data_IF_963483865519
#
_entry.id   IF_963483865519
#
_cell.length_a   1.000
_cell.length_b   1.000
_cell.length_c   1.000
_cell.angle_alpha   90.00
_cell.angle_beta   90.00
_cell.angle_gamma   90.00
#
_symmetry.space_group_name_H-M   'P 1'
#
loop_
_entity.id
_entity.type
_entity.pdbx_description
1 polymer ?
#
# COMPACT_ATOMS: atom_id res chain seq x y z
N UNK A 1 20.61 -15.99 21.81
CA UNK A 1 20.23 -15.88 21.63
C UNK A 1 19.65 -15.25 21.56
N UNK A 2 19.07 -15.37 21.40
CA UNK A 2 19.58 -14.98 21.27
C UNK A 2 18.01 -14.74 20.80
N UNK A 3 18.11 -14.34 21.40
CA UNK A 3 17.14 -14.09 21.13
C UNK A 3 17.13 -13.88 20.24
N UNK A 4 16.98 -13.14 20.11
CA UNK A 4 16.61 -12.75 19.16
C UNK A 4 15.93 -13.31 19.29
N UNK A 5 16.18 -13.77 18.93
CA UNK A 5 15.74 -13.89 18.71
C UNK A 5 14.98 -14.48 18.56
N UNK A 6 14.73 -14.18 18.83
CA UNK A 6 13.72 -14.37 19.17
C UNK A 6 12.90 -13.56 19.04
N UNK A 7 13.65 -12.98 19.46
CA UNK A 7 12.82 -12.37 18.90
C UNK A 7 11.97 -11.82 18.36
N UNK A 8 12.27 -12.08 17.76
CA UNK A 8 11.54 -12.01 17.02
C UNK A 8 11.14 -12.52 16.74
N UNK A 9 10.63 -13.44 16.75
CA UNK A 9 10.50 -13.66 16.45
C UNK A 9 9.23 -13.45 17.16
N UNK A 10 9.36 -13.65 17.31
CA UNK A 10 8.37 -13.75 17.28
C UNK A 10 7.99 -12.76 17.39
N UNK A 11 7.62 -12.44 16.93
CA UNK A 11 7.45 -12.27 16.62
C UNK A 11 6.19 -12.07 16.09
N UNK A 12 6.08 -12.19 15.84
CA UNK A 12 5.82 -12.15 15.18
C UNK A 12 5.20 -12.40 14.82
N UNK A 13 5.17 -11.85 14.52
CA UNK A 13 4.33 -12.01 14.10
C UNK A 13 3.97 -11.07 13.53
N UNK A 14 3.98 -10.52 13.86
CA UNK A 14 3.56 -9.31 13.41
C UNK A 14 4.54 -9.64 11.76
N UNK A 15 4.47 -9.99 11.92
CA UNK A 15 5.04 -10.39 11.01
C UNK A 15 4.44 -10.68 10.23
N UNK A 16 3.78 -10.14 9.44
CA UNK A 16 2.72 -9.90 8.92
C UNK A 16 2.86 -8.61 8.53
N UNK A 17 3.22 -7.91 8.63
CA UNK A 17 2.63 -6.30 8.65
C UNK A 17 3.63 -6.06 7.06
N UNK A 18 2.38 -5.76 6.16
CA UNK A 18 2.46 -5.68 4.57
C UNK A 18 3.29 -4.07 4.67
N UNK A 19 3.93 -3.84 3.33
CA UNK A 19 4.29 -2.27 2.72
C UNK A 19 3.76 -2.48 2.18
N UNK A 20 2.78 -1.23 1.99
CA UNK A 20 2.03 -0.13 0.74
C UNK A 20 2.23 1.35 1.07
N UNK A 21 2.86 1.41 -0.45
CA UNK A 21 2.80 2.51 -0.84
C UNK A 21 1.37 3.70 -1.79
N UNK A 22 1.56 4.40 -1.20
CA UNK A 22 -0.11 5.32 -1.66
C UNK A 22 0.74 6.09 -2.36
N UNK A 23 0.37 5.92 -3.58
CA UNK A 23 0.08 7.73 -4.46
C UNK A 23 -1.16 8.41 -4.92
N UNK A 24 -1.47 9.43 -3.60
CA UNK A 24 -2.74 9.82 -3.66
C UNK A 24 -3.08 11.55 -4.08
N UNK A 25 -4.16 11.58 -4.40
CA UNK A 25 -4.32 13.08 -4.71
C UNK A 25 -5.06 13.59 -3.58
N UNK A 26 -5.76 12.84 -2.79
CA UNK A 26 -6.91 13.25 -1.65
C UNK A 26 -7.78 13.23 -2.09
N UNK A 27 -7.75 12.32 -3.65
CA UNK A 27 -9.74 12.10 -3.73
C UNK A 27 -9.96 10.94 -2.46
N UNK A 28 -11.47 10.93 -2.47
CA UNK A 28 -12.15 9.88 -1.92
C UNK A 28 -11.61 8.48 -1.65
N UNK A 29 -11.30 8.36 -3.02
CA UNK A 29 -10.79 6.33 -3.48
C UNK A 29 -9.89 6.51 -2.41
N UNK A 30 -8.77 7.70 -2.70
CA UNK A 30 -7.45 7.81 -2.27
C UNK A 30 -7.40 7.67 -0.73
N UNK A 31 -8.36 7.78 0.13
CA UNK A 31 -8.49 7.92 1.50
C UNK A 31 -9.39 6.79 1.95
N UNK A 32 -10.38 6.19 0.96
CA UNK A 32 -10.91 4.73 1.32
C UNK A 32 -9.46 3.57 1.05
N UNK A 33 -8.46 3.84 0.76
CA UNK A 33 -7.29 2.78 -0.04
C UNK A 33 -6.51 2.72 1.43
N UNK A 34 -6.58 4.16 1.66
CA UNK A 34 -5.44 4.05 3.18
C UNK A 34 -6.26 3.76 4.30
N UNK A 35 -7.77 3.82 4.48
CA UNK A 35 -8.07 3.33 5.37
C UNK A 35 -8.21 1.93 5.99
N UNK A 36 -8.40 1.33 4.33
CA UNK A 36 -8.43 -0.32 4.07
C UNK A 36 -7.44 -0.85 4.58
N UNK A 37 -5.84 -0.13 4.23
CA UNK A 37 -4.90 -0.41 4.73
C UNK A 37 -4.32 -0.28 6.07
N UNK A 38 -4.90 0.69 6.39
CA UNK A 38 -4.27 0.95 7.97
C UNK A 38 -5.57 -0.47 8.85
N UNK A 39 -6.30 -0.52 8.34
CA UNK A 39 -7.43 -1.86 9.13
C UNK A 39 -6.54 -2.81 9.14
N UNK A 40 -5.89 -3.51 8.29
CA UNK A 40 -5.03 -4.20 7.85
C UNK A 40 -3.89 -4.07 8.39
N UNK A 41 -3.23 -3.26 9.65
CA UNK A 41 -2.02 -2.48 9.76
C UNK A 41 -0.72 -3.02 8.99
N UNK A 42 -1.38 -2.20 7.15
CA UNK A 42 -0.26 -2.16 7.03
C UNK A 42 0.65 -1.01 7.42
N UNK A 43 2.26 -0.76 6.89
CA UNK A 43 2.93 -0.03 7.10
C UNK A 43 2.48 0.86 5.79
N UNK A 44 1.86 2.27 6.06
CA UNK A 44 1.77 3.38 4.86
C UNK A 44 2.53 4.16 4.39
N UNK A 45 2.99 4.15 3.38
CA UNK A 45 3.55 5.36 2.45
C UNK A 45 2.46 6.27 1.63
N UNK A 46 1.97 7.01 2.45
CA UNK A 46 1.58 8.03 1.30
C UNK A 46 2.02 9.09 1.03
N UNK A 47 2.43 8.97 -0.34
CA UNK A 47 2.88 10.19 -1.59
C UNK A 47 1.85 10.65 -2.31
N UNK A 48 2.12 12.22 -1.69
CA UNK A 48 1.18 13.21 -2.16
C UNK A 48 1.36 13.84 -3.45
N UNK A 49 0.53 14.12 -4.07
CA UNK A 49 0.85 14.67 -5.28
C UNK A 49 1.17 16.32 -4.88
N UNK A 50 2.10 16.70 -5.65
CA UNK A 50 2.64 17.91 -5.58
C UNK A 50 3.51 17.95 -4.24
N UNK A 51 3.69 17.29 -3.56
CA UNK A 51 4.01 16.67 -2.13
C UNK A 51 5.49 16.03 -2.41
N UNK A 52 5.07 14.83 -3.06
CA UNK A 52 6.40 13.72 -3.18
C UNK A 52 6.34 13.53 -4.57
N UNK A 53 5.84 14.00 -5.24
CA UNK A 53 5.87 13.62 -6.85
C UNK A 53 4.39 14.68 -7.55
N UNK A 54 4.99 15.05 -8.61
CA UNK A 54 4.31 15.80 -10.08
C UNK A 54 3.16 14.92 -10.96
N UNK A 55 2.08 15.32 -10.81
CA UNK A 55 1.43 14.79 -12.12
C UNK A 55 2.18 13.99 -13.48
N UNK A 56 2.96 14.54 -13.46
CA UNK A 56 3.81 14.25 -14.79
C UNK A 56 4.38 13.20 -15.08
N UNK A 57 4.83 13.10 -13.53
CA UNK A 57 6.24 11.95 -12.72
C UNK A 57 4.64 11.14 -12.74
N UNK A 58 3.88 11.08 -11.96
CA UNK A 58 3.00 10.29 -12.15
C UNK A 58 2.30 9.23 -13.00
N UNK A 59 2.03 10.59 -14.22
CA UNK A 59 2.02 10.09 -15.73
C UNK A 59 2.84 9.13 -16.06
N UNK A 60 4.29 9.18 -16.41
CA UNK A 60 5.28 8.58 -17.02
C UNK A 60 5.40 7.39 -15.98
N UNK A 61 5.28 7.80 -15.25
CA UNK A 61 5.18 6.30 -14.42
C UNK A 61 4.08 5.23 -14.23
N UNK A 62 2.64 5.42 -14.31
CA UNK A 62 1.96 4.49 -14.26
C UNK A 62 1.19 4.99 -15.71
N UNK A 63 0.97 5.70 -16.28
CA UNK A 63 0.46 6.49 -17.94
C UNK A 63 -0.41 7.80 -17.73
N UNK A 64 -0.90 7.84 -19.20
CA UNK A 64 -1.60 9.50 -18.67
C UNK A 64 -2.70 9.11 -18.06
N UNK A 65 -3.31 7.60 -18.30
CA UNK A 65 -5.04 7.77 -18.17
C UNK A 65 -4.65 6.93 -16.73
N UNK A 66 -3.77 7.21 -15.65
CA UNK A 66 -4.30 6.53 -14.65
C UNK A 66 -4.75 7.39 -13.40
N UNK A 67 -5.41 6.47 -12.65
CA UNK A 67 -6.43 7.07 -11.93
C UNK A 67 -5.54 7.11 -10.40
N UNK A 68 -5.91 7.96 -9.11
CA UNK A 68 -5.63 7.62 -8.43
C UNK A 68 -6.95 6.71 -7.25
N UNK A 69 -6.54 6.26 -6.11
CA UNK A 69 -4.82 6.13 -6.28
C UNK A 69 -4.30 4.75 -6.73
N UNK A 70 -2.51 5.14 -7.19
CA UNK A 70 -2.09 4.13 -7.45
C UNK A 70 -1.25 3.07 -6.04
N UNK A 71 -1.23 1.95 -5.91
CA UNK A 71 -0.84 1.28 -5.09
C UNK A 71 0.24 0.64 -4.76
N UNK A 72 1.00 0.23 -4.43
CA UNK A 72 2.39 -0.56 -4.54
C UNK A 72 2.11 -1.72 -3.22
N UNK A 73 1.78 -2.70 -3.24
CA UNK A 73 2.49 -3.33 -2.11
C UNK A 73 3.75 -4.65 -2.11
N UNK A 74 4.36 -4.18 -1.23
CA UNK A 74 5.48 -5.17 -1.01
C UNK A 74 6.51 -5.10 -2.06
N UNK A 75 6.51 -3.47 -2.68
CA UNK A 75 7.24 -3.02 -3.64
C UNK A 75 6.71 -3.46 -5.34
N UNK A 76 5.64 -4.38 -5.04
CA UNK A 76 5.13 -4.72 -6.63
C UNK A 76 3.95 -4.05 -6.48
N UNK A 77 3.31 -3.22 -8.16
CA UNK A 77 2.73 -2.40 -8.49
C UNK A 77 1.56 -2.98 -8.24
N UNK A 78 0.23 -2.68 -7.67
CA UNK A 78 -0.62 -3.23 -8.04
C UNK A 78 -1.92 -2.59 -8.96
N UNK A 79 -1.89 -1.13 -8.26
CA UNK A 79 -2.85 -0.70 -9.36
C UNK A 79 -3.65 0.24 -8.26
N UNK A 80 -5.60 0.27 -8.37
CA UNK A 80 -6.00 1.52 -7.67
C UNK A 80 -6.51 0.43 -6.77
N UNK A 81 -7.81 0.97 -6.04
CA UNK A 81 -8.19 0.37 -4.73
C UNK A 81 -8.98 -0.51 -5.24
N UNK A 82 -9.89 -0.85 -6.54
CA UNK A 82 -10.58 -2.32 -6.70
C UNK A 82 -9.17 -3.16 -7.02
N UNK A 83 -7.96 -2.78 -7.76
CA UNK A 83 -7.23 -4.07 -7.95
C UNK A 83 -6.73 -4.22 -6.80
N UNK A 84 -6.48 -3.07 -5.98
CA UNK A 84 -5.56 -3.69 -4.52
C UNK A 84 -6.55 -4.72 -3.63
N UNK A 85 -8.01 -4.17 -3.67
CA UNK A 85 -9.22 -5.23 -3.07
C UNK A 85 -9.07 -6.71 -3.85
N UNK A 86 -8.72 -7.06 -5.08
CA UNK A 86 -9.27 -8.14 -5.52
C UNK A 86 -7.77 -8.94 -4.93
N UNK A 87 -6.70 -7.75 -5.12
CA UNK A 87 -5.44 -8.69 -4.87
C UNK A 87 -5.41 -9.36 -3.21
N UNK A 88 -5.63 -8.52 -2.06
CA UNK A 88 -5.82 -8.94 -0.76
C UNK A 88 -6.52 -9.80 -0.72
N UNK A 89 -8.06 -10.06 -1.80
CA UNK A 89 -8.75 -11.02 -1.45
C UNK A 89 -8.12 -12.18 -1.99
N UNK A 90 -7.38 -12.46 -2.86
CA UNK A 90 -6.67 -13.23 -3.88
C UNK A 90 -5.78 -13.59 -2.68
N UNK A 91 -5.19 -13.24 -1.81
CA UNK A 91 -3.85 -13.46 -1.17
C UNK A 91 -4.82 -14.17 0.37
N UNK A 92 -5.81 -13.86 0.54
CA UNK A 92 -6.52 -14.54 1.98
C UNK A 92 -6.64 -13.54 3.43
N UNK A 93 -6.12 -12.08 2.95
CA UNK A 93 -6.29 -11.60 3.92
C UNK A 93 -7.14 -10.70 4.26
N UNK A 94 -8.42 -10.81 3.40
CA UNK A 94 -10.10 -10.73 3.45
C UNK A 94 -10.43 -11.97 4.57
N UNK A 95 -10.77 -12.34 5.19
CA UNK A 95 -11.40 -13.51 5.63
C UNK A 95 -13.04 -13.11 6.00
#
# INVERSE_FOLDING_TARGET
MNGLSQIEAMTGGKETSMLAVVYSNGNQESKRAINLLERLDAQILEYQLNGAFTQRGFEAEFGEEAEYPQINIEHKHIGGLKETMNYLKQEGVFE
#
